data_IF_420679042284
#
_entry.id   IF_420679042284
#
_cell.length_a   1.000
_cell.length_b   1.000
_cell.length_c   1.000
_cell.angle_alpha   90.00
_cell.angle_beta   90.00
_cell.angle_gamma   90.00
#
_symmetry.space_group_name_H-M   'P 1'
#
loop_
_entity.id
_entity.type
_entity.pdbx_description
1 polymer ?
#
# COMPACT_ATOMS: atom_id res chain seq x y z
N UNK A 1 9.14 -18.47 -14.35
CA UNK A 1 10.68 -18.88 -14.23
C UNK A 1 10.78 -19.28 -12.85
N UNK A 2 11.85 -20.22 -12.83
CA UNK A 2 12.13 -20.33 -10.97
C UNK A 2 12.41 -18.63 -10.25
N UNK A 3 11.87 -18.68 -9.09
CA UNK A 3 11.98 -17.40 -8.24
C UNK A 3 13.73 -17.50 -7.93
N UNK A 4 14.23 -16.64 -8.35
CA UNK A 4 15.91 -16.52 -7.73
C UNK A 4 15.70 -16.70 -6.31
N UNK A 5 17.37 -17.09 -5.93
CA UNK A 5 17.14 -17.61 -4.52
C UNK A 5 17.06 -16.66 -3.81
N UNK A 6 17.15 -15.15 -4.28
CA UNK A 6 16.63 -13.92 -2.85
C UNK A 6 15.31 -14.20 -3.15
N UNK A 7 14.50 -14.28 -3.83
CA UNK A 7 12.85 -14.21 -3.69
C UNK A 7 12.67 -15.22 -2.97
N UNK A 8 13.41 -16.66 -2.67
CA UNK A 8 13.26 -17.73 -1.87
C UNK A 8 13.14 -16.93 -0.76
N UNK A 9 14.69 -17.27 0.14
CA UNK A 9 14.63 -15.99 1.01
C UNK A 9 14.14 -14.82 1.58
N UNK A 10 13.75 -14.29 0.63
CA UNK A 10 13.05 -12.97 1.43
C UNK A 10 11.28 -13.53 1.44
N UNK A 11 10.83 -14.65 0.66
CA UNK A 11 9.78 -15.12 1.22
C UNK A 11 9.71 -16.29 2.36
N UNK A 12 10.68 -17.30 2.86
CA UNK A 12 11.26 -17.92 3.69
C UNK A 12 10.77 -16.87 5.02
N UNK A 13 11.77 -15.64 5.11
CA UNK A 13 11.63 -15.00 5.49
C UNK A 13 10.35 -14.05 6.55
N UNK A 14 9.60 -13.79 5.57
CA UNK A 14 8.68 -13.47 5.63
C UNK A 14 7.89 -14.55 6.45
N UNK A 15 7.95 -15.75 6.13
CA UNK A 15 6.82 -16.92 6.69
C UNK A 15 7.33 -17.35 7.90
N UNK A 16 8.89 -16.81 8.25
CA UNK A 16 9.37 -16.76 9.30
C UNK A 16 8.77 -15.99 10.22
N UNK A 17 8.62 -14.86 10.18
CA UNK A 17 8.38 -14.04 10.58
C UNK A 17 6.49 -13.64 11.02
N UNK A 18 6.17 -15.05 10.55
CA UNK A 18 4.76 -15.24 10.39
C UNK A 18 3.61 -13.83 9.89
N UNK A 19 4.46 -13.72 8.89
CA UNK A 19 3.64 -12.89 7.93
C UNK A 19 3.23 -13.82 6.44
N UNK A 20 1.67 -13.58 6.21
CA UNK A 20 1.64 -14.10 4.84
C UNK A 20 0.92 -13.13 3.64
N UNK A 21 1.87 -13.57 2.57
CA UNK A 21 1.48 -12.55 1.52
C UNK A 21 0.06 -12.48 0.85
N UNK A 22 -1.03 -11.21 1.27
CA UNK A 22 -1.87 -10.85 0.17
C UNK A 22 -2.00 -10.83 -1.17
N UNK A 23 -1.48 -10.10 -1.78
CA UNK A 23 -1.08 -9.46 -3.20
C UNK A 23 -0.23 -11.08 -3.86
N UNK A 24 -1.09 -11.26 -5.05
CA UNK A 24 -0.34 -12.69 -5.14
C UNK A 24 -0.14 -12.18 -7.11
N UNK A 25 -1.15 -11.31 -7.38
CA UNK A 25 -1.07 -10.91 -9.08
C UNK A 25 -0.50 -9.88 -9.25
N UNK A 26 -0.09 -9.30 -10.64
CA UNK A 26 0.81 -8.58 -11.04
C UNK A 26 0.27 -7.11 -10.63
N UNK A 27 1.22 -6.09 -9.77
CA UNK A 27 1.14 -5.07 -9.58
C UNK A 27 1.34 -3.96 -10.57
N UNK A 28 2.03 -4.21 -11.61
CA UNK A 28 2.56 -3.26 -12.47
C UNK A 28 2.32 -3.91 -14.03
N UNK A 29 2.28 -2.95 -15.02
CA UNK A 29 2.24 -3.67 -16.35
C UNK A 29 3.01 -4.58 -16.81
N UNK A 30 4.27 -4.77 -16.63
CA UNK A 30 5.03 -5.41 -17.14
C UNK A 30 4.97 -6.93 -16.49
N UNK A 31 4.10 -7.24 -15.50
CA UNK A 31 3.72 -8.40 -15.39
C UNK A 31 3.93 -8.89 -13.72
N UNK A 32 5.03 -7.99 -13.46
CA UNK A 32 5.50 -8.10 -12.15
C UNK A 32 4.47 -8.18 -10.97
N UNK A 33 5.00 -8.34 -9.76
CA UNK A 33 4.28 -8.63 -8.42
C UNK A 33 5.50 -8.06 -7.25
N UNK A 34 5.69 -6.35 -7.84
CA UNK A 34 6.73 -5.67 -6.86
C UNK A 34 5.80 -4.89 -5.78
N UNK A 35 4.87 -4.68 -5.64
CA UNK A 35 3.98 -3.92 -4.64
C UNK A 35 3.58 -4.99 -3.69
N UNK A 36 4.01 -5.26 -2.72
CA UNK A 36 3.66 -6.75 -1.36
C UNK A 36 3.18 -6.58 -0.38
N UNK A 37 2.16 -6.58 0.03
CA UNK A 37 1.34 -6.58 1.18
C UNK A 37 1.22 -7.85 2.24
N UNK A 38 1.25 -7.92 3.05
CA UNK A 38 1.30 -9.02 4.16
C UNK A 38 0.32 -8.77 4.87
N UNK A 39 0.14 -9.78 5.76
CA UNK A 39 -0.68 -9.80 6.92
C UNK A 39 -0.28 -10.86 8.31
N UNK A 40 0.10 -10.48 9.19
CA UNK A 40 0.90 -11.33 10.10
C UNK A 40 -0.70 -12.34 10.40
N UNK A 41 0.13 -13.56 10.44
CA UNK A 41 -0.81 -14.34 11.36
C UNK A 41 -1.46 -14.50 13.01
N UNK A 42 -0.82 -13.82 13.52
CA UNK A 42 -1.40 -13.93 14.67
C UNK A 42 -2.99 -12.71 13.99
N UNK A 43 -3.04 -12.02 12.90
CA UNK A 43 -4.18 -11.35 12.78
C UNK A 43 -5.26 -12.37 11.94
N UNK A 44 -5.26 -13.45 12.48
CA UNK A 44 -6.11 -14.39 11.25
C UNK A 44 -7.65 -14.41 12.08
N UNK A 45 -8.02 -13.94 13.29
CA UNK A 45 -8.98 -13.76 13.74
C UNK A 45 -9.51 -12.36 13.88
N UNK A 46 -8.53 -11.32 14.04
CA UNK A 46 -9.63 -10.11 14.48
C UNK A 46 -8.97 -9.27 13.12
N UNK A 47 -8.76 -9.81 12.15
CA UNK A 47 -8.45 -8.75 10.59
C UNK A 47 -9.04 -9.81 9.90
N UNK A 48 -10.02 -9.67 8.84
CA UNK A 48 -10.37 -10.30 7.81
C UNK A 48 -9.87 -9.31 6.57
N UNK A 49 -9.23 -9.91 5.60
CA UNK A 49 -9.10 -9.15 4.71
C UNK A 49 -10.15 -9.44 3.29
N UNK A 50 -11.17 -8.26 2.78
CA UNK A 50 -11.92 -8.06 1.77
C UNK A 50 -11.18 -7.73 0.65
N UNK A 51 -12.25 -8.32 -0.19
CA UNK A 51 -12.36 -7.45 -1.86
C UNK A 51 -11.09 -6.63 -2.16
N UNK A 52 -9.99 -7.46 -2.99
CA UNK A 52 -8.03 -7.32 -3.41
C UNK A 52 -8.75 -6.73 -4.27
N UNK A 53 -8.77 -5.65 -5.05
CA UNK A 53 -8.89 -4.69 -6.03
C UNK A 53 -7.70 -4.29 -6.72
N UNK A 54 -6.86 -4.60 -8.05
CA UNK A 54 -5.81 -4.21 -8.36
C UNK A 54 -6.34 -3.58 -9.77
N UNK A 55 -6.55 -1.93 -9.77
CA UNK A 55 -6.43 -1.06 -10.78
C UNK A 55 -5.56 -0.43 -11.13
N UNK A 56 -5.85 -0.77 -12.89
CA UNK A 56 -4.68 0.13 -13.81
C UNK A 56 -4.96 1.45 -13.56
N UNK A 57 -3.66 2.54 -13.49
CA UNK A 57 -4.16 3.80 -13.81
C UNK A 57 -3.60 4.75 -14.72
N UNK A 58 -3.82 5.44 -14.88
CA UNK A 58 -3.36 6.11 -16.83
C UNK A 58 -2.07 7.01 -17.00
N UNK A 59 -1.79 7.12 -15.53
CA UNK A 59 -0.21 8.13 -15.41
C UNK A 59 0.59 7.63 -14.97
N UNK A 60 0.72 6.28 -14.66
CA UNK A 60 1.80 5.11 -14.19
C UNK A 60 1.81 3.87 -14.17
N UNK A 61 2.95 3.38 -14.74
CA UNK A 61 2.59 1.68 -14.66
C UNK A 61 2.52 0.82 -14.00
N UNK A 62 2.31 1.31 -12.59
CA UNK A 62 1.61 1.15 -11.10
C UNK A 62 0.12 0.50 -11.56
N UNK A 63 -0.34 -0.19 -10.67
CA UNK A 63 -1.47 -0.36 -10.33
C UNK A 63 -1.77 0.08 -8.73
N UNK A 64 -3.77 0.39 -8.99
CA UNK A 64 -3.42 1.03 -7.27
C UNK A 64 -4.24 -0.43 -6.87
N UNK A 65 -3.62 -0.80 -5.80
CA UNK A 65 -4.07 -1.46 -4.95
C UNK A 65 -5.05 -1.03 -3.71
N UNK A 66 -6.05 -1.67 -4.03
CA UNK A 66 -7.48 -1.35 -2.95
C UNK A 66 -7.71 -2.45 -2.12
N UNK A 67 -7.97 -2.43 -0.95
CA UNK A 67 -8.52 -3.42 -0.07
C UNK A 67 -9.04 -3.02 0.98
N UNK A 68 -10.12 -3.83 0.85
CA UNK A 68 -11.09 -3.72 2.45
C UNK A 68 -10.89 -4.53 3.55
N UNK A 69 -11.17 -3.78 4.58
CA UNK A 69 -10.67 -5.36 5.65
C UNK A 69 -11.78 -4.86 7.20
N UNK A 70 -12.10 -5.56 7.60
CA UNK A 70 -12.91 -6.18 8.85
C UNK A 70 -11.69 -6.06 9.44
N UNK A 71 -11.97 -5.47 10.46
CA UNK A 71 -11.65 -5.44 11.62
C UNK A 71 -11.96 -5.60 13.37
N UNK A 72 -11.47 -6.35 14.35
CA UNK A 72 -11.96 -5.51 15.77
C UNK A 72 -12.17 -4.27 15.88
N UNK A 73 -13.07 -3.19 16.37
CA UNK A 73 -12.88 -1.63 16.53
C UNK A 73 -11.42 -1.46 17.53
N UNK A 74 -10.62 -1.43 16.80
CA UNK A 74 -9.17 -0.79 17.13
C UNK A 74 -9.13 -0.05 18.81
N UNK A 75 -8.48 -1.18 19.84
CA UNK A 75 -8.63 -0.63 20.82
C UNK A 75 -7.79 1.04 21.25
N UNK A 76 -9.21 1.45 21.43
CA UNK A 76 -9.03 3.27 21.67
C UNK A 76 -8.15 3.46 22.96
N UNK A 77 -6.66 3.39 22.61
CA UNK A 77 -5.98 4.08 23.65
C UNK A 77 -6.61 5.31 23.97
N UNK A 78 -6.25 5.73 25.19
CA UNK A 78 -7.33 6.80 25.53
C UNK A 78 -7.20 7.99 25.35
N UNK A 79 -8.24 8.50 24.64
CA UNK A 79 -8.13 9.28 23.51
C UNK A 79 -7.51 10.92 23.43
N UNK A 80 -6.60 10.97 24.19
CA UNK A 80 -6.10 12.30 24.28
C UNK A 80 -4.60 12.56 23.03
N UNK A 81 -4.60 11.52 21.85
CA UNK A 81 -3.21 11.86 21.09
C UNK A 81 -3.85 10.92 19.86
N UNK A 82 -4.30 11.55 19.50
CA UNK A 82 -4.20 11.43 17.69
C UNK A 82 -3.01 11.48 17.16
N UNK A 83 -2.00 10.93 17.42
CA UNK A 83 -0.48 11.19 16.33
C UNK A 83 -1.03 11.41 14.81
N UNK A 84 -0.92 12.84 14.96
CA UNK A 84 -0.77 13.10 13.39
C UNK A 84 0.61 13.49 12.76
N UNK A 85 0.89 11.96 12.30
CA UNK A 85 2.27 11.95 11.61
C UNK A 85 1.82 12.16 10.25
N UNK A 86 1.52 13.49 9.82
CA UNK A 86 1.75 14.48 8.40
C UNK A 86 2.89 15.94 8.69
N UNK A 87 3.87 15.48 7.60
CA UNK A 87 4.57 16.52 8.08
C UNK A 87 4.04 17.78 7.62
N UNK A 88 3.91 19.04 8.13
CA UNK A 88 3.08 20.10 8.26
C UNK A 88 3.09 20.84 7.23
N UNK A 89 4.40 20.89 6.43
CA UNK A 89 4.49 21.01 4.90
C UNK A 89 3.67 20.59 3.95
N UNK A 90 2.87 19.51 4.24
CA UNK A 90 2.39 18.90 3.18
C UNK A 90 0.70 19.39 3.09
N UNK A 91 1.09 20.20 4.25
CA UNK A 91 -0.81 20.52 4.93
C UNK A 91 -0.89 22.37 4.13
N UNK A 92 0.52 22.76 3.97
CA UNK A 92 -0.03 24.26 3.22
C UNK A 92 -0.31 24.27 1.86
N UNK A 93 -1.66 24.28 1.60
CA UNK A 93 -1.78 24.12 -0.17
C UNK A 93 -0.71 24.85 -1.31
N UNK A 94 -0.42 25.91 -0.77
CA UNK A 94 0.15 27.55 -1.58
C UNK A 94 1.49 26.57 -1.50
N UNK A 95 2.17 26.10 -0.51
CA UNK A 95 3.61 25.72 -0.48
C UNK A 95 3.54 23.98 -1.15
N UNK A 96 2.66 23.49 -0.72
CA UNK A 96 2.49 22.05 -1.75
C UNK A 96 2.60 22.27 -2.98
N UNK A 97 1.62 23.27 -3.69
CA UNK A 97 1.60 23.72 -4.79
C UNK A 97 2.84 24.34 -5.53
N UNK A 98 3.63 25.19 -4.01
CA UNK A 98 4.77 25.87 -5.17
C UNK A 98 6.23 24.55 -5.05
N UNK A 99 5.88 23.76 -4.26
CA UNK A 99 7.15 22.46 -4.19
C UNK A 99 6.64 21.52 -5.79
N UNK A 100 5.57 21.59 -5.50
CA UNK A 100 4.81 20.44 -7.23
C UNK A 100 5.28 21.40 -8.32
N UNK A 101 5.40 22.57 -8.09
CA UNK A 101 6.00 22.82 -9.69
C UNK A 101 4.58 23.32 -10.59
N UNK A 102 4.66 24.24 -11.72
CA UNK A 102 3.64 24.00 -12.18
C UNK A 102 3.33 23.05 -12.82
N UNK A 103 1.81 22.58 -13.12
CA UNK A 103 1.42 21.37 -13.46
C UNK A 103 1.82 21.27 -14.79
N UNK A 104 2.35 20.78 -15.84
CA UNK A 104 2.51 20.10 -16.84
C UNK A 104 1.32 20.37 -17.52
N UNK A 105 0.82 21.11 -18.60
CA UNK A 105 -0.20 21.57 -19.27
C UNK A 105 -0.73 20.27 -20.07
N UNK A 106 -0.11 18.98 -20.03
CA UNK A 106 -0.56 17.56 -20.73
C UNK A 106 -1.52 16.54 -19.38
N UNK A 107 -1.65 17.22 -18.63
CA UNK A 107 -2.50 16.60 -17.31
C UNK A 107 -3.40 17.63 -17.13
N UNK A 108 -3.58 19.09 -17.53
CA UNK A 108 -5.13 19.70 -17.34
C UNK A 108 -5.93 19.29 -18.81
N UNK A 109 -7.12 18.55 -18.01
CA UNK A 109 -8.55 18.45 -19.21
C UNK A 109 -8.94 19.93 -19.46
N UNK A 110 -9.31 20.34 -20.95
CA UNK A 110 -10.26 21.45 -20.00
C UNK A 110 -11.76 20.53 -20.33
#
# INVERSE_FOLDING_TARGET
GEASGEVWEFMASMTALDLTQIIQGPTHTGGNTLDLVFVSGQCNNDLVIENIVCTPLSWTDHFLLSLDFRTAAPHRREADQNIWYRPKRLMEPERFQMELGPIPEALTHN
#
